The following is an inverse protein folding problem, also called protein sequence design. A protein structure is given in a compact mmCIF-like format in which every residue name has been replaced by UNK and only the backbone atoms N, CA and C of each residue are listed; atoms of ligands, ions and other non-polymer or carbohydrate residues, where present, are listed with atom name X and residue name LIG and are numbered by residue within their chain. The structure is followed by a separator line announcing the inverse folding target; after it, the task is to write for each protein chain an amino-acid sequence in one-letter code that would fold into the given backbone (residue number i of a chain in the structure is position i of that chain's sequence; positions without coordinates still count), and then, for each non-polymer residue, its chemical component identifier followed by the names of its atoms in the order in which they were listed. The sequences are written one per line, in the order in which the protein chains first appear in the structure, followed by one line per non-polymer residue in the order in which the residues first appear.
data_IF_841758573194
#
_entry.id   IF_841758573194
#
_cell.length_a   1.000
_cell.length_b   1.000
_cell.length_c   1.000
_cell.angle_alpha   90.00
_cell.angle_beta   90.00
_cell.angle_gamma   90.00
#
_symmetry.space_group_name_H-M   'P 1'
#
loop_
_entity.id
_entity.type
_entity.pdbx_description
1 polymer ?
#
# COMPACT_ATOMS: atom_id res chain seq x y z
N UNK A 1 0.87 -18.99 -3.33
CA UNK A 1 -0.31 -19.94 -1.84
C UNK A 1 0.83 -20.94 -1.38
N UNK A 2 1.20 -20.86 -0.25
CA UNK A 2 2.65 -21.24 0.25
C UNK A 2 0.80 -22.60 0.73
N UNK A 3 1.06 -23.91 0.81
CA UNK A 3 0.07 -24.35 1.58
C UNK A 3 0.39 -25.26 3.12
N UNK A 4 1.74 -24.85 3.37
CA UNK A 4 2.76 -25.19 4.56
C UNK A 4 2.44 -23.70 5.34
N UNK A 5 1.89 -22.51 5.00
CA UNK A 5 1.82 -21.42 5.77
C UNK A 5 0.04 -21.49 6.70
N UNK A 6 -0.56 -21.99 5.16
CA UNK A 6 -2.22 -22.15 5.63
C UNK A 6 -1.92 -23.08 6.78
N UNK A 7 -1.01 -24.36 6.98
CA UNK A 7 -1.23 -25.21 7.81
C UNK A 7 -0.96 -24.79 9.18
N UNK A 8 -0.42 -23.76 9.64
CA UNK A 8 -0.04 -23.17 10.67
C UNK A 8 -0.55 -22.08 11.28
N UNK A 9 -1.84 -21.79 10.37
CA UNK A 9 -2.59 -20.17 10.88
C UNK A 9 -3.66 -20.96 11.91
N UNK A 10 -3.27 -20.30 13.10
CA UNK A 10 -4.71 -20.74 14.08
C UNK A 10 -5.79 -19.61 13.78
N UNK A 11 -5.85 -18.24 13.03
CA UNK A 11 -6.68 -17.83 13.12
C UNK A 11 -6.47 -16.31 11.54
N UNK A 12 -7.36 -16.69 10.66
CA UNK A 12 -7.15 -15.10 10.00
C UNK A 12 -8.28 -13.89 9.91
N UNK A 13 -7.24 -12.80 10.39
CA UNK A 13 -8.18 -12.00 10.93
C UNK A 13 -8.20 -10.82 9.96
N UNK A 14 -9.37 -10.32 9.62
CA UNK A 14 -9.36 -9.37 8.32
C UNK A 14 -9.42 -7.66 8.63
N UNK A 15 -8.52 -6.97 7.90
CA UNK A 15 -9.00 -5.32 8.06
C UNK A 15 -10.01 -5.34 7.66
N UNK A 16 -11.23 -5.09 8.25
CA UNK A 16 -12.46 -4.44 7.61
C UNK A 16 -13.67 -5.03 7.79
N UNK A 17 -14.75 -4.78 7.40
CA UNK A 17 -16.19 -4.83 7.77
C UNK A 17 -16.86 -6.56 7.61
N UNK A 18 -18.15 -6.58 8.33
CA UNK A 18 -18.84 -7.82 7.88
C UNK A 18 -18.71 -8.17 6.31
N UNK A 19 -18.70 -7.47 5.57
CA UNK A 19 -19.14 -7.35 4.30
C UNK A 19 -18.00 -8.13 3.74
N UNK A 20 -16.26 -7.49 4.12
CA UNK A 20 -15.86 -8.41 3.27
C UNK A 20 -15.55 -9.63 4.34
N UNK A 21 -15.82 -9.83 5.31
CA UNK A 21 -15.77 -11.20 6.38
C UNK A 21 -16.63 -12.20 5.43
N UNK A 22 -17.86 -11.54 5.18
CA UNK A 22 -18.52 -12.97 4.23
C UNK A 22 -18.19 -13.30 3.30
N UNK A 23 -17.45 -12.26 2.21
CA UNK A 23 -17.06 -12.98 0.82
C UNK A 23 -16.09 -13.48 1.07
N UNK A 24 -14.71 -13.36 2.15
CA UNK A 24 -13.47 -14.20 2.41
C UNK A 24 -14.08 -15.61 2.79
N UNK A 25 -15.46 -15.83 3.68
CA UNK A 25 -15.66 -17.34 4.19
C UNK A 25 -16.38 -17.78 2.64
N UNK A 26 -17.26 -16.94 2.49
CA UNK A 26 -17.71 -17.77 0.82
C UNK A 26 -16.57 -18.19 -0.07
N UNK A 27 -15.79 -17.06 -0.35
CA UNK A 27 -14.66 -17.77 -0.80
C UNK A 27 -13.77 -19.11 -0.21
N UNK A 28 -13.56 -19.33 0.83
CA UNK A 28 -13.09 -20.44 1.76
C UNK A 28 -13.31 -21.67 1.65
N UNK A 29 -15.04 -21.26 1.47
CA UNK A 29 -16.24 -22.73 1.46
C UNK A 29 -15.70 -23.10 -0.19
N UNK A 30 -15.66 -22.32 -0.92
CA UNK A 30 -15.67 -22.90 -2.46
C UNK A 30 -14.16 -23.73 -2.75
N UNK A 31 -12.82 -23.03 -1.85
CA UNK A 31 -12.04 -23.77 -2.05
C UNK A 31 -11.62 -24.92 -1.72
N UNK A 32 -12.79 -25.75 -0.35
CA UNK A 32 -12.93 -26.86 0.00
C UNK A 32 -12.01 -27.36 0.79
N UNK A 33 -11.48 -26.54 1.75
CA UNK A 33 -10.60 -26.85 2.90
C UNK A 33 -10.80 -27.78 3.76
N UNK A 34 -10.18 -28.94 4.05
CA UNK A 34 -10.02 -29.89 5.00
C UNK A 34 -10.46 -29.50 6.16
N UNK A 35 -10.20 -28.76 6.91
CA UNK A 35 -10.05 -27.88 8.19
C UNK A 35 -10.18 -26.33 7.66
N UNK A 36 -11.54 -26.04 8.58
CA UNK A 36 -11.71 -24.54 8.54
C UNK A 36 -10.49 -23.67 9.22
N UNK A 37 -10.16 -23.06 8.37
CA UNK A 37 -9.11 -21.97 8.86
C UNK A 37 -10.48 -20.76 10.10
N UNK A 38 -10.09 -20.51 11.09
CA UNK A 38 -10.97 -19.85 11.78
C UNK A 38 -10.82 -18.13 11.28
N UNK A 39 -11.70 -17.36 10.84
CA UNK A 39 -11.60 -16.14 10.44
C UNK A 39 -12.55 -15.47 11.06
N UNK A 40 -11.82 -14.64 11.48
CA UNK A 40 -12.71 -12.82 12.12
C UNK A 40 -12.46 -11.21 11.16
N UNK A 41 -12.97 -10.29 11.46
CA UNK A 41 -12.36 -9.37 11.14
C UNK A 41 -12.83 -7.95 12.15
N UNK A 42 -12.01 -7.14 11.90
CA UNK A 42 -12.07 -6.09 13.07
C UNK A 42 -11.84 -4.69 11.76
N UNK A 43 -12.70 -3.66 11.91
CA UNK A 43 -13.45 -2.56 11.65
C UNK A 43 -13.41 -1.31 12.43
N UNK A 44 -12.75 -0.13 12.37
CA UNK A 44 -12.63 0.99 13.35
C UNK A 44 -14.69 1.18 13.03
N UNK A 45 -14.72 2.01 14.25
CA UNK A 45 -16.16 2.70 14.22
C UNK A 45 -16.56 3.57 13.17
N UNK A 46 -17.46 3.75 12.63
CA UNK A 46 -17.56 4.54 11.60
C UNK A 46 -18.39 5.74 12.67
N UNK A 47 -18.14 7.13 12.37
CA UNK A 47 -18.76 8.08 13.21
C UNK A 47 -20.58 7.84 12.25
N UNK A 48 -21.28 7.40 10.88
CA UNK A 48 -22.16 7.03 10.87
C UNK A 48 -23.18 5.79 12.20
N UNK A 49 -21.92 5.31 12.20
CA UNK A 49 -22.52 4.01 13.55
C UNK A 49 -22.78 4.85 15.21
N UNK A 50 -22.66 6.33 15.35
CA UNK A 50 -22.74 7.20 16.50
C UNK A 50 -24.46 6.92 16.42
N UNK A 51 -25.25 6.02 17.12
CA UNK A 51 -26.39 6.47 17.92
C UNK A 51 -26.06 6.97 19.77
N UNK A 52 -27.32 7.07 20.05
CA UNK A 52 -27.35 7.36 21.83
C UNK A 52 -26.28 7.34 22.55
N UNK A 53 -25.67 6.04 21.99
CA UNK A 53 -25.01 5.02 23.42
C UNK A 53 -23.64 4.71 22.69
N UNK A 54 -22.84 5.95 22.09
CA UNK A 54 -21.46 5.60 21.67
C UNK A 54 -20.49 6.72 21.35
N UNK A 55 -19.71 6.94 21.96
CA UNK A 55 -18.69 7.99 22.20
C UNK A 55 -17.93 7.14 20.79
N UNK A 56 -17.35 7.35 19.56
CA UNK A 56 -16.90 6.79 18.68
C UNK A 56 -15.39 6.34 19.36
N UNK A 57 -15.07 4.99 19.73
CA UNK A 57 -14.35 4.33 20.54
C UNK A 57 -14.16 2.89 20.41
N UNK A 58 -14.97 2.08 19.22
CA UNK A 58 -14.91 0.72 20.18
C UNK A 58 -14.78 0.02 18.83
N UNK A 59 -13.31 -0.65 18.64
CA UNK A 59 -13.58 -1.50 17.54
C UNK A 59 -14.61 -2.50 17.48
N UNK A 60 -14.72 -2.92 16.17
CA UNK A 60 -16.03 -3.95 15.73
C UNK A 60 -15.47 -5.38 15.53
N UNK A 61 -15.58 -6.19 16.33
CA UNK A 61 -15.22 -7.77 15.88
C UNK A 61 -16.33 -8.19 15.34
N UNK A 62 -16.13 -8.71 13.97
CA UNK A 62 -16.87 -9.49 13.30
C UNK A 62 -16.60 -10.78 12.97
N UNK A 63 -17.23 -11.88 13.03
CA UNK A 63 -17.39 -13.17 13.08
C UNK A 63 -18.48 -13.80 11.91
N UNK A 64 -18.43 -14.86 11.64
CA UNK A 64 -19.11 -15.97 10.72
C UNK A 64 -20.13 -16.13 11.00
N UNK A 65 -21.41 -16.17 10.46
CA UNK A 65 -22.55 -16.43 10.82
C UNK A 65 -23.36 -15.60 12.45
N UNK A 66 -22.71 -14.63 12.55
CA UNK A 66 -22.94 -13.69 13.70
C UNK A 66 -23.83 -12.32 13.44
N UNK A 67 -25.19 -12.02 13.28
CA UNK A 67 -25.59 -10.73 12.81
C UNK A 67 -24.71 -9.61 13.35
N UNK A 68 -25.09 -9.30 14.54
CA UNK A 68 -24.05 -8.42 15.49
C UNK A 68 -22.45 -8.23 15.75
N UNK A 69 -21.82 -7.32 15.75
CA UNK A 69 -20.33 -7.56 16.15
C UNK A 69 -20.42 -8.13 17.57
N UNK A 70 -19.09 -8.09 18.15
CA UNK A 70 -18.70 -8.70 19.13
C UNK A 70 -17.80 -7.54 19.55
N UNK A 71 -18.04 -6.49 20.91
CA UNK A 71 -17.51 -5.96 21.39
C UNK A 71 -16.64 -6.21 22.61
N UNK A 72 -15.39 -5.69 22.95
CA UNK A 72 -14.27 -6.25 23.68
C UNK A 72 -14.02 -5.91 24.76
N UNK A 73 -14.76 -4.50 25.21
CA UNK A 73 -14.77 -3.66 26.19
C UNK A 73 -14.41 -4.21 27.22
N UNK A 74 -14.46 -5.58 27.75
CA UNK A 74 -14.41 -6.26 29.12
C UNK A 74 -13.17 -6.79 28.99
N UNK A 75 -12.49 -6.94 27.94
CA UNK A 75 -11.11 -7.83 27.10
C UNK A 75 -10.15 -6.82 26.53
N UNK A 76 -9.83 -5.85 27.55
CA UNK A 76 -9.01 -4.19 26.60
C UNK A 76 -7.76 -5.35 26.08
N UNK A 77 -6.76 -6.22 26.99
CA UNK A 77 -5.95 -6.24 26.15
C UNK A 77 -5.74 -7.29 25.23
N UNK A 78 -6.98 -8.31 24.83
CA UNK A 78 -7.24 -8.66 23.49
C UNK A 78 -7.64 -7.64 22.64
N UNK A 79 -8.65 -6.58 22.71
CA UNK A 79 -9.09 -5.46 22.21
C UNK A 79 -7.35 -4.79 21.33
N UNK A 80 -6.34 -4.47 21.67
CA UNK A 80 -5.46 -3.55 21.98
C UNK A 80 -4.11 -4.51 20.62
N UNK A 81 -4.22 -5.89 21.18
CA UNK A 81 -3.51 -6.91 20.34
C UNK A 81 -4.46 -7.03 18.81
N UNK A 82 -5.67 -7.01 19.06
CA UNK A 82 -6.51 -7.05 17.46
C UNK A 82 -5.70 -5.48 16.54
N UNK A 83 -6.19 -4.42 17.77
CA UNK A 83 -5.70 -3.59 17.32
C UNK A 83 -4.63 -3.37 16.70
N UNK A 84 -2.85 -3.60 17.55
CA UNK A 84 -1.96 -3.38 17.18
C UNK A 84 -2.04 -4.41 15.69
N UNK A 85 -2.05 -5.49 15.54
CA UNK A 85 -2.50 -6.79 14.20
C UNK A 85 -3.26 -5.70 13.62
N UNK A 86 -4.34 -5.14 13.42
CA UNK A 86 -4.84 -4.08 12.10
C UNK A 86 -3.56 -3.29 11.75
N UNK A 87 -3.28 -2.41 12.86
CA UNK A 87 -2.46 -1.08 12.75
C UNK A 87 -1.63 -1.74 11.42
N UNK A 88 -0.39 -2.59 12.06
CA UNK A 88 0.30 -2.75 10.92
C UNK A 88 0.14 -4.01 9.58
N UNK A 89 -0.97 -4.50 9.98
CA UNK A 89 -1.52 -4.83 8.13
C UNK A 89 -1.74 -3.83 7.32
N UNK A 90 -2.81 -3.09 7.77
CA UNK A 90 -3.04 -1.54 7.59
C UNK A 90 -1.58 -0.65 6.96
N UNK A 91 -0.75 -0.46 7.88
CA UNK A 91 0.81 0.25 7.74
C UNK A 91 1.74 -0.81 6.76
N UNK A 92 1.42 -1.57 6.42
CA UNK A 92 2.31 -2.43 5.44
C UNK A 92 1.29 -2.12 3.82
N UNK A 93 0.25 -3.04 4.16
CA UNK A 93 -0.63 -2.19 3.16
C UNK A 93 -0.26 -0.78 2.71
N UNK A 94 -0.35 0.02 3.24
CA UNK A 94 -0.46 1.37 2.77
C UNK A 94 1.15 1.60 1.97
N UNK A 95 2.30 0.85 3.11
CA UNK A 95 3.67 1.27 2.59
C UNK A 95 3.58 0.25 1.14
N UNK A 96 3.51 -0.67 1.30
CA UNK A 96 3.53 -1.41 0.19
C UNK A 96 2.72 -0.91 -1.33
N UNK A 97 1.74 -0.44 -1.34
CA UNK A 97 0.84 0.36 -2.48
C UNK A 97 1.31 1.48 -2.31
N UNK A 98 2.11 2.53 -1.38
CA UNK A 98 3.09 3.59 -1.97
C UNK A 98 4.24 3.25 -2.54
N UNK A 99 4.95 2.12 -2.24
CA UNK A 99 6.10 1.42 -2.98
C UNK A 99 5.82 1.36 -4.39
N UNK A 100 4.65 0.62 -4.64
CA UNK A 100 4.72 0.18 -5.97
C UNK A 100 4.08 1.42 -6.99
N UNK A 101 3.06 2.08 -6.18
CA UNK A 101 3.08 3.55 -7.10
C UNK A 101 3.86 4.81 -7.31
N UNK A 102 5.05 4.90 -6.50
CA UNK A 102 5.84 5.34 -6.47
C UNK A 102 6.95 4.54 -7.37
N UNK A 103 6.99 3.29 -7.89
CA UNK A 103 7.94 2.48 -8.56
C UNK A 103 7.46 2.65 -9.80
N UNK A 104 6.24 3.13 -10.10
CA UNK A 104 5.59 3.05 -10.88
C UNK A 104 5.68 4.30 -12.00
N UNK A 105 5.24 5.21 -10.91
CA UNK A 105 5.22 7.03 -11.66
C UNK A 105 7.08 7.15 -11.93
N UNK A 106 8.11 6.45 -11.08
CA UNK A 106 9.24 7.20 -11.65
C UNK A 106 9.35 6.06 -13.12
N UNK A 107 9.09 4.70 -12.81
CA UNK A 107 9.48 4.40 -14.29
C UNK A 107 8.62 4.54 -15.54
N UNK A 108 7.41 5.37 -15.39
CA UNK A 108 6.62 6.11 -15.97
C UNK A 108 7.33 7.38 -16.76
N UNK A 109 7.97 8.08 -15.85
CA UNK A 109 8.77 9.22 -15.90
C UNK A 109 9.79 9.15 -16.37
N UNK A 110 10.80 7.90 -16.44
CA UNK A 110 11.97 7.83 -17.25
C UNK A 110 11.37 7.55 -18.60
N UNK A 111 10.78 6.30 -18.88
CA UNK A 111 10.03 6.45 -20.27
C UNK A 111 9.54 7.30 -21.21
N UNK A 112 9.07 8.54 -20.29
CA UNK A 112 8.87 9.55 -20.74
C UNK A 112 9.81 10.52 -21.56
N UNK A 113 11.11 10.20 -20.92
CA UNK A 113 12.01 11.33 -21.59
C UNK A 113 12.55 11.17 -22.68
N UNK A 114 12.54 11.51 -23.56
CA UNK A 114 12.75 11.42 -25.25
C UNK A 114 14.31 11.10 -25.38
N UNK A 115 14.50 9.79 -25.86
CA UNK A 115 15.62 9.23 -25.87
C UNK A 115 15.96 8.45 -24.93
N UNK A 116 15.20 8.06 -23.66
CA UNK A 116 15.46 6.92 -22.70
C UNK A 116 13.75 5.84 -23.20
N UNK A 117 14.42 4.62 -24.33
CA UNK A 117 13.61 3.63 -24.24
C UNK A 117 13.67 2.50 -23.59
N UNK A 118 13.38 1.28 -23.76
CA UNK A 118 13.37 0.24 -22.84
C UNK A 118 14.91 -0.61 -22.67
N UNK A 119 15.46 -0.64 -23.86
CA UNK A 119 17.10 -0.97 -23.93
C UNK A 119 17.63 -0.37 -22.89
N UNK A 120 17.79 1.55 -22.83
CA UNK A 120 18.29 2.20 -22.44
C UNK A 120 17.74 2.15 -20.73
N UNK A 121 16.53 2.05 -19.94
CA UNK A 121 16.51 1.45 -19.09
C UNK A 121 17.00 0.58 -18.77
N UNK A 122 16.71 -0.87 -19.52
CA UNK A 122 17.40 -1.89 -18.58
C UNK A 122 18.59 -1.89 -18.86
N UNK A 123 19.29 -1.18 -19.41
CA UNK A 123 20.99 -1.15 -19.36
C UNK A 123 21.36 0.23 -17.99
N UNK A 124 20.51 1.17 -17.64
CA UNK A 124 20.41 1.54 -16.73
C UNK A 124 19.91 0.52 -15.12
N UNK A 125 18.97 -0.09 -15.47
CA UNK A 125 18.76 -0.70 -14.26
C UNK A 125 19.71 -2.21 -13.71
N UNK A 126 19.95 -2.69 -14.92
CA UNK A 126 21.29 -3.10 -14.98
C UNK A 126 22.24 -2.60 -14.70
N UNK A 127 22.86 -1.85 -14.45
CA UNK A 127 24.51 -0.91 -14.30
C UNK A 127 23.76 -0.42 -12.47
N UNK A 128 22.86 0.06 -11.79
CA UNK A 128 22.28 0.62 -10.77
C UNK A 128 21.28 -0.21 -9.58
N UNK A 129 20.97 -1.26 -10.57
CA UNK A 129 19.88 -2.54 -9.38
C UNK A 129 18.81 -1.97 -9.17
N UNK A 130 18.69 -0.53 -9.27
CA UNK A 130 17.10 -0.74 -8.70
C UNK A 130 16.67 1.10 -9.22
N UNK A 131 15.35 1.66 -9.19
CA UNK A 131 15.22 3.08 -9.62
C UNK A 131 15.71 3.90 -8.46
N UNK A 132 15.70 3.40 -7.60
CA UNK A 132 16.23 4.33 -6.48
C UNK A 132 17.34 4.52 -7.00
N UNK A 133 18.47 3.45 -7.08
CA UNK A 133 20.30 4.06 -7.33
C UNK A 133 20.33 4.83 -8.56
N UNK A 134 18.94 4.73 -9.61
CA UNK A 134 19.32 5.18 -10.97
C UNK A 134 18.94 7.02 -10.21
N UNK A 135 18.20 7.27 -9.60
CA UNK A 135 17.37 8.43 -9.14
C UNK A 135 18.46 9.21 -8.21
N UNK A 136 19.14 8.55 -7.09
CA UNK A 136 20.78 9.15 -6.76
C UNK A 136 21.65 9.70 -7.18
N UNK A 137 21.82 8.35 -8.50
CA UNK A 137 23.27 8.93 -9.45
C UNK A 137 22.96 10.60 -9.30
N UNK A 138 24.82 10.42 -9.44
CA UNK A 138 25.13 11.72 -10.28
C UNK A 138 25.07 11.43 -11.56
N UNK A 139 25.10 12.61 -12.54
CA UNK A 139 25.35 12.39 -13.66
C UNK A 139 26.30 12.00 -14.07
N UNK A 140 27.70 12.29 -13.77
CA UNK A 140 28.89 11.41 -14.50
C UNK A 140 28.78 9.69 -14.06
N UNK A 141 27.64 9.17 -13.23
CA UNK A 141 27.81 7.77 -13.24
C UNK A 141 26.31 7.47 -13.92
N UNK A 142 25.64 8.12 -14.29
CA UNK A 142 24.82 7.75 -15.47
C UNK A 142 25.62 8.31 -17.41
N UNK A 143 26.49 8.82 -17.45
CA UNK A 143 27.24 8.99 -18.09
C UNK A 143 28.21 7.45 -18.51
N UNK A 144 28.70 7.19 -17.15
CA UNK A 144 29.88 6.20 -17.52
C UNK A 144 28.59 4.97 -17.51
N UNK A 145 27.37 4.81 -17.10
CA UNK A 145 26.39 3.82 -17.84
C UNK A 145 26.13 4.11 -18.96
N UNK A 146 26.86 4.85 -19.58
CA UNK A 146 26.34 4.75 -21.55
C UNK A 146 25.66 5.55 -21.44
N UNK A 147 24.75 6.95 -20.63
CA UNK A 147 24.05 8.16 -21.56
C UNK A 147 25.08 9.05 -21.79
N UNK A 148 24.26 10.02 -22.75
CA UNK A 148 25.26 11.20 -23.52
C UNK A 148 25.06 11.84 -22.02
N UNK A 149 25.59 13.39 -21.89
CA UNK A 149 26.58 14.25 -21.06
C UNK A 149 24.25 14.65 -20.89
N UNK A 150 23.69 15.48 -22.20
CA UNK A 150 22.61 15.90 -21.81
C UNK A 150 21.56 15.14 -21.58
N UNK A 151 21.62 14.04 -21.92
CA UNK A 151 20.76 12.59 -21.04
C UNK A 151 20.48 12.71 -20.01
N UNK A 152 21.24 11.91 -19.58
CA UNK A 152 22.11 12.12 -18.25
C UNK A 152 21.54 12.89 -16.82
N UNK A 153 21.99 14.17 -17.63
CA UNK A 153 21.13 15.63 -16.90
C UNK A 153 19.49 15.58 -16.73
N UNK A 154 19.45 15.36 -18.07
CA UNK A 154 17.81 15.30 -18.40
C UNK A 154 17.00 14.33 -17.33
N UNK A 155 17.73 13.04 -17.11
CA UNK A 155 17.44 11.64 -16.12
C UNK A 155 17.51 12.58 -14.86
N UNK A 156 18.06 13.17 -14.36
CA UNK A 156 18.34 13.79 -12.87
C UNK A 156 17.35 14.60 -12.99
N UNK A 157 17.28 15.68 -13.74
CA UNK A 157 16.30 17.15 -13.47
C UNK A 157 15.03 16.32 -13.43
N UNK A 158 14.33 15.50 -14.73
CA UNK A 158 13.05 14.60 -14.41
C UNK A 158 12.19 14.19 -13.39
N UNK A 159 13.79 13.06 -12.94
CA UNK A 159 13.34 12.86 -11.57
C UNK A 159 13.24 13.13 -10.49
N UNK A 160 13.73 14.26 -10.16
CA UNK A 160 14.27 15.09 -9.09
C UNK A 160 12.80 15.64 -8.85
N UNK A 161 12.28 16.13 -10.21
CA UNK A 161 11.01 16.92 -10.74
C UNK A 161 9.52 16.30 -9.78
N UNK A 162 9.44 14.80 -10.18
CA UNK A 162 8.64 13.83 -9.76
C UNK A 162 8.71 13.72 -8.05
N UNK A 163 9.49 13.29 -7.69
CA UNK A 163 9.80 13.39 -6.52
C UNK A 163 9.51 14.34 -5.29
N UNK A 164 9.85 16.07 -6.10
CA UNK A 164 9.47 17.05 -5.27
C UNK A 164 8.02 17.30 -5.10
N UNK A 165 7.33 16.96 -6.37
CA UNK A 165 5.38 16.89 -6.60
C UNK A 165 5.41 15.93 -5.89
N UNK A 166 5.71 14.41 -5.85
CA UNK A 166 4.64 13.08 -4.86
C UNK A 166 5.35 13.70 -3.49
N UNK A 167 6.83 14.46 -2.87
CA UNK A 167 6.73 14.97 -1.81
C UNK A 167 5.09 16.47 -1.34
N UNK A 168 4.52 17.06 -2.07
CA UNK A 168 4.25 18.23 -1.74
C UNK A 168 2.99 17.74 -1.73
N UNK A 169 2.14 16.36 -2.83
CA UNK A 169 1.21 15.52 -3.08
C UNK A 169 1.00 15.20 -1.24
N UNK A 170 2.07 14.57 -0.94
CA UNK A 170 1.60 13.53 0.16
C UNK A 170 1.38 14.60 1.42
N UNK A 171 2.16 15.49 1.52
CA UNK A 171 1.35 17.00 2.38
C UNK A 171 0.31 17.81 2.10
N UNK A 172 -0.38 17.61 1.47
CA UNK A 172 -1.78 17.99 1.04
C UNK A 172 -1.38 19.18 0.60
N UNK A 173 -0.38 19.29 -0.28
CA UNK A 173 -0.13 20.84 -0.61
C UNK A 173 -0.11 20.51 -2.39
N UNK A 174 -1.73 20.56 -2.44
CA UNK A 174 -2.09 20.57 -4.25
C UNK A 174 -1.59 21.89 -4.51
N UNK A 175 -0.96 22.02 -5.85
CA UNK A 175 -0.44 22.84 -6.50
C UNK A 175 -1.75 23.55 -7.14
N UNK A 176 -2.60 24.44 -6.40
CA UNK A 176 -3.62 25.59 -6.98
C UNK A 176 -2.95 26.85 -8.13
N UNK A 177 -1.78 26.41 -8.38
CA UNK A 177 -1.52 27.55 -9.49
C UNK A 177 -1.79 27.30 -11.00
N UNK A 178 -2.64 26.28 -11.30
CA UNK A 178 -3.04 26.14 -12.75
C UNK A 178 -4.70 26.61 -13.14
N UNK A 179 -5.39 27.82 -12.04
CA UNK A 179 -6.20 28.61 -12.93
C UNK A 179 -5.32 29.46 -14.00
N UNK A 180 -5.61 29.03 -15.33
CA UNK A 180 -5.74 29.72 -16.21
C UNK A 180 -6.67 31.17 -16.46
N UNK A 181 -6.11 32.07 -16.32
CA UNK A 181 -7.14 33.36 -16.31
C UNK A 181 -7.40 33.71 -18.05
N UNK A 182 -8.52 33.78 -18.36
CA UNK A 182 -8.93 34.10 -19.76
C UNK A 182 -8.62 33.49 -20.73
#
# INVERSE_FOLDING_TARGET
NDPELSAGLDLLLLDGGKGQLNKIVHLLEQLGTSEPLPVASIAKERESDIGEKGKGLYEKIYLPGRKNPLFLHRNPDILHLLQRIRDEAHRFAISHYQNVHRVSLLTSALDGIPGIGPGRRQMLLQHFGSLDAIQEAPAVELERAGLPQTLAQSVIRVLSEIESRAILEEQGVTDDSREVPG
#
